data_IF_805030449911
#
_entry.id   IF_805030449911
#
_cell.length_a   1.000
_cell.length_b   1.000
_cell.length_c   1.000
_cell.angle_alpha   90.00
_cell.angle_beta   90.00
_cell.angle_gamma   90.00
#
_symmetry.space_group_name_H-M   'P 1'
#
loop_
_entity.id
_entity.type
_entity.pdbx_description
1 polymer ?
#
# COMPACT_ATOMS: atom_id res chain seq x y z
N UNK A 1 23.86 -2.89 2.61
CA UNK A 1 25.09 -3.28 3.22
C UNK A 1 25.41 -1.56 3.98
N UNK A 2 25.87 -0.62 3.35
CA UNK A 2 25.59 0.78 4.16
C UNK A 2 24.33 1.16 4.58
N UNK A 3 23.38 0.82 3.98
CA UNK A 3 21.97 1.29 4.93
C UNK A 3 21.76 0.26 5.87
N UNK A 4 22.04 -0.88 6.09
CA UNK A 4 21.70 -1.53 7.22
C UNK A 4 22.88 -1.16 8.54
N UNK A 5 24.29 -0.97 7.68
CA UNK A 5 24.99 -0.79 9.01
C UNK A 5 24.68 0.72 9.78
N UNK A 6 23.84 1.61 8.91
CA UNK A 6 23.53 2.97 9.32
C UNK A 6 22.20 2.72 10.19
N UNK A 7 21.34 1.56 9.99
CA UNK A 7 20.26 1.41 11.06
C UNK A 7 20.82 0.72 12.51
N UNK A 8 22.19 -0.24 12.11
CA UNK A 8 22.86 -1.01 13.03
C UNK A 8 22.97 -0.32 14.12
N UNK A 9 23.78 1.18 13.24
CA UNK A 9 24.48 2.25 14.43
C UNK A 9 23.75 3.13 14.96
N UNK A 10 22.66 3.44 14.53
CA UNK A 10 21.65 4.37 14.82
C UNK A 10 20.59 3.51 16.24
N UNK A 11 21.03 2.21 16.49
CA UNK A 11 19.92 1.29 17.00
C UNK A 11 20.71 0.84 18.52
N UNK A 12 22.18 0.76 18.40
CA UNK A 12 23.12 0.71 19.43
C UNK A 12 23.31 2.84 19.62
N UNK A 13 23.46 3.47 19.30
CA UNK A 13 23.00 4.90 19.59
C UNK A 13 21.97 4.95 20.88
N UNK A 14 21.06 4.47 20.19
CA UNK A 14 19.92 5.04 20.83
C UNK A 14 19.61 3.99 22.47
N UNK A 15 20.31 2.58 22.54
CA UNK A 15 20.09 1.94 23.67
C UNK A 15 21.28 2.57 24.51
N UNK A 16 22.45 2.87 24.05
CA UNK A 16 23.16 3.99 24.82
C UNK A 16 22.46 4.91 25.68
N UNK A 17 21.46 5.60 24.81
CA UNK A 17 20.99 7.09 25.40
C UNK A 17 20.35 6.24 26.85
N UNK A 18 19.25 5.34 26.04
CA UNK A 18 18.64 4.42 27.39
C UNK A 18 19.42 4.21 28.47
N UNK A 19 20.28 3.55 28.83
CA UNK A 19 21.72 3.38 29.37
C UNK A 19 21.62 4.40 29.93
N UNK A 20 22.15 5.76 29.47
CA UNK A 20 22.16 6.78 30.00
C UNK A 20 21.23 7.21 30.98
N UNK A 21 19.77 7.60 30.21
CA UNK A 21 18.61 7.40 31.09
C UNK A 21 18.72 6.87 32.23
N UNK A 22 19.05 5.49 32.27
CA UNK A 22 18.93 4.74 33.66
C UNK A 22 19.65 4.82 34.63
N UNK A 23 20.70 5.44 34.42
CA UNK A 23 21.97 5.89 35.62
C UNK A 23 21.73 6.63 35.73
N UNK A 24 21.08 8.20 35.15
CA UNK A 24 20.53 9.42 35.65
C UNK A 24 19.16 9.15 36.64
N UNK A 25 18.56 7.85 36.74
CA UNK A 25 17.48 7.94 37.24
C UNK A 25 17.91 6.95 38.77
N UNK A 26 18.87 6.09 38.35
CA UNK A 26 19.57 5.66 39.89
C UNK A 26 20.07 6.57 40.29
N UNK A 27 21.47 7.60 39.31
CA UNK A 27 22.15 8.90 40.26
C UNK A 27 20.79 9.36 41.09
N UNK A 28 19.89 9.47 40.53
CA UNK A 28 18.79 10.62 41.60
C UNK A 28 18.14 9.90 43.08
N UNK A 29 17.83 8.75 42.59
CA UNK A 29 17.94 7.72 43.61
C UNK A 29 19.31 7.87 44.88
N UNK A 30 20.22 7.69 44.16
CA UNK A 30 20.82 7.58 45.25
C UNK A 30 21.35 8.63 45.87
N UNK A 31 21.32 9.83 45.38
CA UNK A 31 21.37 11.08 45.85
C UNK A 31 20.66 11.59 46.80
N UNK A 32 19.38 11.44 46.40
CA UNK A 32 17.86 11.92 47.47
C UNK A 32 17.86 10.89 48.60
N UNK A 33 17.85 9.48 48.25
CA UNK A 33 17.62 8.20 49.19
C UNK A 33 19.21 7.98 49.85
N UNK A 34 20.16 9.18 49.91
CA UNK A 34 21.42 8.63 50.73
C UNK A 34 21.35 8.41 51.96
N UNK A 35 20.92 8.52 53.05
CA UNK A 35 20.31 7.83 54.39
C UNK A 35 20.47 6.27 54.27
N UNK A 36 19.35 6.26 53.16
CA UNK A 36 18.87 4.47 53.47
C UNK A 36 19.95 3.95 52.66
N UNK A 37 20.96 4.52 51.55
CA UNK A 37 22.05 3.63 51.08
C UNK A 37 23.07 3.61 52.00
N UNK A 38 23.27 4.52 52.54
CA UNK A 38 24.22 4.52 53.44
C UNK A 38 24.01 3.16 55.29
N UNK A 39 22.44 3.13 55.04
CA UNK A 39 22.01 1.93 56.03
C UNK A 39 22.31 0.72 55.10
N UNK A 40 22.25 0.63 53.92
CA UNK A 40 22.15 -0.45 53.32
C UNK A 40 23.45 -1.34 53.45
N UNK A 41 24.99 -0.32 53.37
CA UNK A 41 25.99 -0.27 53.13
C UNK A 41 26.67 0.00 51.87
N UNK A 42 25.29 0.58 50.85
CA UNK A 42 25.79 0.33 49.23
C UNK A 42 26.43 1.91 48.74
N UNK A 43 26.93 2.30 50.49
CA UNK A 43 27.47 3.83 49.70
C UNK A 43 29.10 3.31 49.09
N UNK A 44 29.16 3.83 48.16
CA UNK A 44 30.92 3.74 47.36
C UNK A 44 31.39 4.91 47.34
N UNK A 45 32.43 4.96 48.15
CA UNK A 45 33.41 6.27 48.52
C UNK A 45 33.46 7.49 47.00
N UNK A 46 33.43 6.19 45.77
CA UNK A 46 34.31 6.82 44.49
C UNK A 46 33.10 7.75 43.98
N UNK A 47 31.84 7.07 44.23
CA UNK A 47 30.61 7.56 43.47
C UNK A 47 30.20 8.61 44.12
N UNK A 48 30.34 8.80 45.82
CA UNK A 48 29.75 10.00 45.97
C UNK A 48 30.67 11.39 46.05
N UNK A 49 32.15 11.26 45.75
CA UNK A 49 32.82 12.18 44.63
C UNK A 49 32.61 12.76 43.85
N UNK A 50 32.45 11.72 43.04
CA UNK A 50 31.94 11.91 41.17
C UNK A 50 30.09 12.92 41.19
N UNK A 51 29.12 12.53 42.50
CA UNK A 51 28.07 12.93 42.05
C UNK A 51 28.46 14.57 42.65
N UNK A 52 28.87 14.73 43.72
CA UNK A 52 29.46 15.87 44.40
C UNK A 52 29.93 16.84 43.17
N UNK A 53 31.03 16.58 42.99
CA UNK A 53 31.80 17.37 41.93
C UNK A 53 30.76 17.77 40.57
N UNK A 54 30.07 16.71 40.18
CA UNK A 54 28.74 16.83 38.92
C UNK A 54 27.45 17.76 39.69
N UNK A 55 27.39 17.50 41.01
CA UNK A 55 26.71 19.13 41.48
C UNK A 55 27.40 20.51 41.19
N UNK A 56 28.18 20.33 41.95
CA UNK A 56 29.16 21.58 41.99
C UNK A 56 28.90 22.48 40.75
N UNK A 57 29.50 21.29 39.45
CA UNK A 57 29.98 21.97 38.19
C UNK A 57 28.47 21.66 37.22
N UNK A 58 27.46 21.10 37.25
CA UNK A 58 26.21 21.16 36.42
C UNK A 58 25.12 21.56 37.55
N UNK A 59 24.94 21.35 38.46
CA UNK A 59 23.90 21.81 39.24
C UNK A 59 22.31 20.62 39.47
N UNK A 60 22.85 19.80 38.63
CA UNK A 60 21.75 18.71 38.55
C UNK A 60 20.75 18.41 39.35
N UNK A 61 21.58 17.89 40.69
CA UNK A 61 20.56 17.93 41.84
C UNK A 61 20.35 18.75 42.70
N UNK A 62 20.38 19.99 42.38
CA UNK A 62 20.01 21.39 42.56
C UNK A 62 18.59 21.34 43.06
N UNK A 63 17.67 20.51 42.31
CA UNK A 63 16.14 20.51 42.34
C UNK A 63 16.03 18.65 41.73
N UNK A 64 15.35 18.07 42.75
CA UNK A 64 14.94 16.56 42.41
C UNK A 64 14.19 16.38 40.84
N UNK A 65 13.65 17.23 40.23
CA UNK A 65 12.93 17.41 38.96
C UNK A 65 14.21 17.52 37.82
N UNK A 66 15.06 18.02 37.99
CA UNK A 66 16.08 18.18 36.85
C UNK A 66 17.02 17.04 36.61
N UNK A 67 16.96 16.73 37.62
CA UNK A 67 17.61 15.02 36.92
C UNK A 67 17.03 14.49 36.18
N UNK A 68 15.02 14.08 36.83
CA UNK A 68 14.17 13.61 36.22
C UNK A 68 14.13 13.93 34.86
N UNK A 69 14.21 15.35 34.06
CA UNK A 69 13.88 15.82 33.02
C UNK A 69 14.86 15.06 32.26
N UNK A 70 16.13 15.48 32.81
CA UNK A 70 17.52 15.09 31.85
C UNK A 70 16.99 13.54 31.76
N UNK A 71 16.86 12.44 32.61
CA UNK A 71 16.79 10.96 32.28
C UNK A 71 15.51 10.93 31.55
N UNK A 72 14.39 11.37 31.82
CA UNK A 72 13.39 11.94 30.65
C UNK A 72 13.72 11.90 29.31
N UNK A 73 14.41 13.06 29.25
CA UNK A 73 14.56 13.63 27.71
C UNK A 73 15.64 12.31 26.93
N UNK A 74 16.61 11.75 27.73
CA UNK A 74 17.52 11.15 27.34
C UNK A 74 16.90 9.48 26.95
N UNK A 75 15.25 9.40 27.55
CA UNK A 75 14.09 7.92 27.26
C UNK A 75 13.71 8.04 26.41
N UNK A 76 13.17 9.85 26.08
CA UNK A 76 12.34 9.98 24.92
C UNK A 76 13.08 9.87 23.47
N UNK A 77 14.41 10.77 23.45
CA UNK A 77 15.09 10.06 22.51
C UNK A 77 15.50 8.52 21.84
N UNK A 78 15.72 7.74 22.97
CA UNK A 78 16.08 6.22 23.37
C UNK A 78 14.95 5.85 22.72
N UNK A 79 13.52 6.22 22.62
CA UNK A 79 11.99 5.79 22.38
C UNK A 79 11.84 5.74 20.96
N UNK A 80 12.46 6.99 20.22
CA UNK A 80 12.30 7.38 18.52
C UNK A 80 12.59 6.59 17.61
N UNK A 81 13.96 5.86 17.87
CA UNK A 81 14.54 5.31 16.91
C UNK A 81 14.41 3.81 16.11
N UNK A 82 13.68 3.38 17.88
CA UNK A 82 13.64 1.76 18.06
C UNK A 82 12.58 1.25 17.05
N UNK A 83 12.93 0.57 16.47
CA UNK A 83 12.58 -0.95 15.83
C UNK A 83 11.74 -1.30 16.30
N UNK A 84 9.99 -1.49 16.64
CA UNK A 84 9.27 -2.04 17.10
C UNK A 84 9.22 -3.41 16.61
N UNK A 85 9.46 -4.93 17.38
CA UNK A 85 8.61 -6.06 16.23
C UNK A 85 6.50 -5.58 16.66
N UNK A 86 5.93 -6.66 15.50
CA UNK A 86 4.67 -5.99 15.41
C UNK A 86 4.00 -6.98 16.63
N UNK A 87 3.13 -6.05 17.59
CA UNK A 87 2.62 -6.67 18.32
C UNK A 87 1.11 -5.72 19.03
N UNK A 88 0.14 -6.48 18.82
CA UNK A 88 -1.45 -6.16 19.16
C UNK A 88 -1.71 -4.41 18.77
N UNK A 89 -3.18 -4.46 17.88
CA UNK A 89 -3.82 -3.27 18.23
C UNK A 89 -4.32 -2.59 19.30
N UNK A 90 -3.00 -1.75 19.81
CA UNK A 90 -3.11 -0.63 20.82
C UNK A 90 -3.88 0.73 20.17
N UNK A 91 -4.66 1.29 21.46
CA UNK A 91 -5.50 2.40 20.67
C UNK A 91 -4.58 3.44 21.61
N UNK A 92 -4.91 4.83 20.91
CA UNK A 92 -3.76 5.96 21.47
C UNK A 92 -4.55 6.30 22.93
N UNK A 93 -5.85 5.94 23.40
CA UNK A 93 -5.96 6.20 24.37
C UNK A 93 -5.16 5.74 25.60
N UNK A 94 -5.00 3.96 25.49
CA UNK A 94 -4.22 3.05 26.25
C UNK A 94 -3.05 3.73 26.50
N UNK A 95 -2.31 4.61 25.48
CA UNK A 95 -1.14 4.98 25.56
C UNK A 95 -1.15 6.29 26.27
N UNK A 96 -2.12 6.80 25.83
CA UNK A 96 -2.51 8.22 26.44
C UNK A 96 -1.97 7.73 28.07
N UNK A 97 -2.95 7.23 28.37
CA UNK A 97 -3.50 6.82 29.87
C UNK A 97 -2.08 6.17 30.70
N UNK A 98 -1.32 5.26 29.92
CA UNK A 98 0.01 4.78 30.92
C UNK A 98 1.23 5.97 30.62
N UNK A 99 0.82 6.69 29.82
CA UNK A 99 2.16 7.73 29.80
C UNK A 99 1.79 9.05 30.93
N UNK A 100 0.22 9.10 31.12
CA UNK A 100 0.11 9.51 32.33
C UNK A 100 0.46 9.07 33.55
N UNK A 101 0.13 7.98 34.02
CA UNK A 101 0.63 6.79 35.04
C UNK A 101 1.71 7.29 35.05
N UNK A 102 2.80 6.97 33.99
CA UNK A 102 4.19 6.80 34.40
C UNK A 102 4.55 8.62 34.86
N UNK A 103 4.27 9.39 33.98
CA UNK A 103 4.46 11.07 34.23
C UNK A 103 4.07 10.75 36.30
N UNK A 104 2.82 11.00 36.49
CA UNK A 104 1.89 11.39 38.02
C UNK A 104 3.43 10.81 38.76
N UNK A 105 3.87 9.48 38.63
CA UNK A 105 4.12 8.14 39.40
C UNK A 105 5.95 8.57 39.35
N UNK A 106 6.23 9.30 38.64
CA UNK A 106 7.92 9.54 38.25
C UNK A 106 8.32 10.96 38.77
N UNK A 107 7.11 11.89 38.51
CA UNK A 107 7.39 13.32 38.89
C UNK A 107 6.84 13.86 40.21
N UNK A 108 5.70 13.45 40.36
CA UNK A 108 4.47 13.70 41.67
C UNK A 108 4.92 12.70 42.96
N UNK A 109 6.47 12.00 42.97
CA UNK A 109 6.73 11.72 43.98
C UNK A 109 7.81 12.18 45.05
N UNK A 110 7.74 13.36 44.88
CA UNK A 110 8.59 14.50 45.99
C UNK A 110 8.76 14.17 47.69
N UNK A 111 6.74 14.29 47.88
CA UNK A 111 6.13 14.19 48.89
C UNK A 111 6.76 12.96 49.61
N UNK A 112 6.75 12.11 48.88
CA UNK A 112 7.13 10.54 49.50
C UNK A 112 8.17 10.82 50.58
N UNK A 113 9.06 11.26 49.99
CA UNK A 113 10.56 11.67 50.82
C UNK A 113 10.06 12.32 52.16
N UNK A 114 8.86 12.90 52.44
CA UNK A 114 8.50 14.05 53.65
C UNK A 114 7.89 13.01 54.37
N UNK A 115 7.51 11.96 54.40
CA UNK A 115 6.12 11.35 55.03
C UNK A 115 6.49 10.89 56.71
N UNK A 116 6.34 11.09 57.75
CA UNK A 116 6.49 10.95 58.73
C UNK A 116 6.77 9.33 59.42
N UNK A 117 7.28 8.52 58.86
CA UNK A 117 7.25 6.76 58.70
C UNK A 117 7.84 6.62 59.03
N UNK A 118 9.38 6.30 57.98
CA UNK A 118 10.74 5.89 58.51
C UNK A 118 11.61 6.40 57.68
N UNK A 119 13.04 6.70 57.77
CA UNK A 119 13.78 6.70 56.46
C UNK A 119 13.81 5.84 55.72
N UNK A 120 14.04 4.45 55.93
CA UNK A 120 13.77 3.33 55.08
C UNK A 120 12.64 3.11 54.43
N UNK A 121 11.53 3.21 54.77
CA UNK A 121 10.18 3.18 54.45
C UNK A 121 9.57 4.01 53.81
N UNK A 122 10.01 5.41 53.54
CA UNK A 122 10.70 6.75 52.69
C UNK A 122 11.48 6.53 51.39
N UNK A 123 12.55 5.66 51.34
CA UNK A 123 13.14 5.17 50.33
C UNK A 123 12.90 4.30 49.87
N UNK A 124 12.09 3.34 50.47
CA UNK A 124 11.89 2.05 49.34
C UNK A 124 10.40 2.37 48.42
N UNK A 125 9.32 2.98 49.37
CA UNK A 125 8.46 3.62 48.60
C UNK A 125 8.81 5.12 47.09
N UNK A 126 9.69 5.38 47.55
CA UNK A 126 10.37 6.90 46.41
C UNK A 126 10.94 5.66 45.49
N UNK A 127 11.69 4.59 45.62
CA UNK A 127 12.84 3.97 44.75
C UNK A 127 11.23 3.20 44.12
N UNK A 128 10.22 2.31 44.32
CA UNK A 128 9.36 1.82 43.89
C UNK A 128 8.15 3.02 42.31
N UNK A 129 8.19 4.03 42.97
CA UNK A 129 7.40 4.92 42.30
C UNK A 129 8.37 5.31 41.32
N UNK A 130 9.32 5.67 42.15
CA UNK A 130 10.09 5.91 40.33
C UNK A 130 10.52 4.90 39.36
N UNK A 131 10.84 3.34 39.72
CA UNK A 131 11.06 2.29 39.01
C UNK A 131 9.75 1.88 37.94
N UNK A 132 8.28 2.12 39.09
CA UNK A 132 7.31 1.90 37.98
C UNK A 132 6.66 2.82 37.59
N UNK A 133 7.00 4.26 37.38
CA UNK A 133 7.14 5.23 36.70
C UNK A 133 8.17 5.15 35.57
N UNK A 134 8.86 5.33 35.42
CA UNK A 134 10.02 5.29 34.77
C UNK A 134 9.84 3.58 33.67
N UNK A 135 9.20 2.47 34.17
CA UNK A 135 8.85 1.32 33.05
C UNK A 135 7.45 2.19 32.44
N UNK A 136 6.57 2.78 33.16
CA UNK A 136 5.33 2.88 32.63
C UNK A 136 5.94 3.85 31.32
N UNK A 137 6.93 5.05 31.33
CA UNK A 137 7.06 6.18 30.71
C UNK A 137 8.04 5.58 29.19
N UNK A 138 8.91 4.74 29.27
CA UNK A 138 9.23 3.74 28.52
C UNK A 138 8.74 2.83 27.68
N UNK A 139 7.62 2.06 28.35
CA UNK A 139 6.64 1.23 27.29
C UNK A 139 5.58 2.28 26.81
N UNK A 140 5.34 3.28 27.28
CA UNK A 140 4.44 3.93 26.23
C UNK A 140 5.19 4.87 25.61
N UNK A 141 6.39 5.29 25.94
CA UNK A 141 7.31 5.54 24.77
C UNK A 141 7.46 5.19 23.34
N UNK A 142 7.62 3.48 23.92
CA UNK A 142 7.86 3.20 22.39
C UNK A 142 6.71 2.01 22.08
N UNK A 143 5.10 2.70 22.39
CA UNK A 143 4.27 2.34 22.03
C UNK A 143 4.15 3.60 21.09
N UNK A 144 4.03 4.70 21.73
CA UNK A 144 4.17 5.77 20.57
C UNK A 144 5.33 6.12 19.55
N UNK A 145 6.21 5.66 19.52
CA UNK A 145 7.37 5.49 18.97
C UNK A 145 6.70 4.88 17.61
N UNK A 146 6.19 3.67 17.78
CA UNK A 146 6.04 2.60 16.69
C UNK A 146 4.43 3.25 15.60
N UNK A 147 3.63 3.79 16.54
CA UNK A 147 2.46 4.15 16.03
C UNK A 147 2.61 5.46 15.19
N UNK A 148 3.71 6.49 15.34
CA UNK A 148 3.94 7.90 15.04
C UNK A 148 4.79 7.17 13.43
N UNK A 149 5.19 6.45 13.38
CA UNK A 149 6.10 5.42 12.16
C UNK A 149 5.23 4.64 11.16
N UNK A 150 4.36 4.73 11.66
CA UNK A 150 3.15 3.19 10.96
C UNK A 150 2.26 4.61 10.32
N UNK A 151 2.16 5.95 10.73
CA UNK A 151 1.12 7.05 10.37
C UNK A 151 2.27 7.70 8.95
N UNK A 152 3.52 7.99 9.02
CA UNK A 152 4.34 8.42 8.50
C UNK A 152 4.52 7.61 6.63
N UNK A 153 4.40 6.48 7.03
CA UNK A 153 4.76 6.01 6.12
C UNK A 153 3.80 4.92 5.49
N UNK A 154 2.80 5.50 4.68
CA UNK A 154 1.71 4.93 4.04
C UNK A 154 2.33 4.08 2.79
N UNK A 155 2.38 3.21 2.54
CA UNK A 155 2.86 2.13 1.64
C UNK A 155 2.61 3.32 0.28
N UNK A 156 3.84 2.83 -0.39
CA UNK A 156 4.27 3.19 -1.87
C UNK A 156 3.46 2.90 -2.53
N UNK A 157 2.97 1.63 -2.59
CA UNK A 157 2.14 0.55 -3.30
C UNK A 157 0.78 0.67 -2.56
N UNK A 158 0.45 1.70 -2.12
CA UNK A 158 -1.17 1.96 -2.10
C UNK A 158 -2.09 2.43 -2.86
N UNK A 159 -3.37 1.48 -3.07
CA UNK A 159 -4.25 1.92 -4.21
C UNK A 159 -4.48 3.20 -4.07
N UNK A 160 -4.35 4.38 -3.51
CA UNK A 160 -4.87 5.15 -4.15
C UNK A 160 -3.25 6.02 -4.58
N UNK A 161 -1.83 5.46 -3.85
CA UNK A 161 -1.07 5.94 -4.68
C UNK A 161 -0.59 5.17 -6.23
N UNK A 162 -1.52 3.81 -6.25
CA UNK A 162 -0.99 3.44 -7.61
C UNK A 162 -2.45 4.28 -8.33
N UNK A 163 -3.34 4.57 -7.73
CA UNK A 163 -4.14 5.70 -8.72
C UNK A 163 -4.22 6.81 -9.22
N UNK A 164 -4.27 7.15 -10.25
CA UNK A 164 -4.41 8.00 -11.35
C UNK A 164 -6.18 8.58 -12.15
N UNK A 165 -6.29 9.41 -12.14
CA UNK A 165 -7.39 10.36 -12.73
C UNK A 165 -6.89 9.48 -14.35
N UNK A 166 -8.36 8.95 -14.61
CA UNK A 166 -8.78 8.01 -16.17
C UNK A 166 -9.97 8.89 -16.63
N UNK A 167 -9.82 9.10 -18.05
CA UNK A 167 -10.98 9.61 -18.75
C UNK A 167 -12.13 9.40 -18.13
N UNK A 168 -13.59 10.63 -17.90
CA UNK A 168 -14.31 10.67 -17.71
C UNK A 168 -15.25 10.99 -18.95
N UNK A 169 -15.14 11.91 -19.35
CA UNK A 169 -15.86 12.44 -20.95
C UNK A 169 -15.83 10.86 -21.88
N UNK A 170 -17.22 10.46 -22.37
CA UNK A 170 -17.61 10.26 -23.21
C UNK A 170 -17.19 10.80 -24.39
N UNK A 171 -16.68 9.63 -25.01
CA UNK A 171 -15.90 11.29 -26.88
C UNK A 171 -16.91 10.03 -28.04
N UNK A 172 -17.57 10.77 -28.63
CA UNK A 172 -18.46 9.63 -29.70
C UNK A 172 -18.30 10.75 -30.83
N UNK A 173 -17.64 9.87 -32.13
CA UNK A 173 -17.94 9.99 -33.28
C UNK A 173 -18.30 8.78 -34.08
N UNK A 174 -18.04 9.61 -35.84
CA UNK A 174 -18.61 7.99 -36.30
C UNK A 174 -17.76 6.76 -36.37
N UNK A 175 -16.23 7.04 -36.34
CA UNK A 175 -16.64 5.93 -35.88
C UNK A 175 -15.38 4.94 -34.41
N UNK A 176 -15.84 5.57 -33.27
CA UNK A 176 -15.25 5.47 -32.13
C UNK A 176 -16.00 4.33 -31.73
N UNK A 177 -15.10 4.02 -30.60
CA UNK A 177 -15.51 2.36 -29.60
C UNK A 177 -15.18 3.07 -28.77
N UNK A 178 -16.83 2.87 -27.38
CA UNK A 178 -16.66 3.48 -26.37
C UNK A 178 -16.88 2.55 -24.99
N UNK A 179 -15.98 2.71 -24.00
CA UNK A 179 -15.93 1.38 -22.83
C UNK A 179 -16.08 1.77 -21.73
N UNK A 180 -17.43 1.30 -21.09
CA UNK A 180 -17.81 2.01 -19.83
C UNK A 180 -16.56 1.13 -18.51
N UNK A 181 -15.91 1.61 -17.93
CA UNK A 181 -15.17 2.14 -17.04
C UNK A 181 -15.66 2.34 -15.62
N UNK A 182 -15.01 1.55 -14.58
CA UNK A 182 -14.31 2.25 -13.38
C UNK A 182 -12.92 2.17 -12.80
N UNK A 183 -12.54 3.51 -12.12
CA UNK A 183 -11.56 3.59 -11.34
C UNK A 183 -11.87 4.06 -10.17
N UNK A 184 -10.38 4.13 -9.01
CA UNK A 184 -10.17 4.27 -8.26
C UNK A 184 -9.55 5.40 -8.40
N UNK A 185 -9.81 6.91 -7.24
CA UNK A 185 -9.15 7.97 -7.49
C UNK A 185 -9.74 8.93 -6.16
N UNK A 186 -8.87 9.28 -5.44
CA UNK A 186 -8.76 10.35 -4.32
C UNK A 186 -9.90 9.96 -3.21
N UNK A 187 -9.48 8.35 -2.87
CA UNK A 187 -10.40 7.25 -1.81
C UNK A 187 -11.86 7.27 -2.02
N UNK A 188 -12.59 7.35 -3.80
CA UNK A 188 -13.50 7.01 -4.17
C UNK A 188 -13.51 6.13 -5.96
N UNK A 189 -14.51 5.28 -5.72
CA UNK A 189 -14.82 4.83 -7.12
C UNK A 189 -15.12 5.77 -7.92
N UNK A 190 -15.03 6.14 -9.20
CA UNK A 190 -15.27 6.84 -10.09
C UNK A 190 -15.80 6.24 -11.39
N UNK A 191 -16.58 6.47 -12.41
CA UNK A 191 -17.00 6.09 -13.56
C UNK A 191 -16.12 6.71 -14.61
N UNK A 192 -15.69 6.05 -15.75
CA UNK A 192 -15.04 6.58 -16.70
C UNK A 192 -15.49 5.65 -18.09
N UNK A 193 -14.32 6.28 -19.10
CA UNK A 193 -14.41 5.59 -20.28
C UNK A 193 -13.59 5.50 -20.59
N UNK A 194 -12.70 4.37 -21.60
CA UNK A 194 -12.32 4.01 -22.42
C UNK A 194 -12.62 4.25 -24.04
N UNK A 195 -11.92 6.05 -24.45
CA UNK A 195 -13.02 6.42 -25.86
C UNK A 195 -11.54 5.87 -26.86
N UNK A 196 -11.61 4.37 -28.01
CA UNK A 196 -11.13 4.65 -28.99
C UNK A 196 -11.79 5.57 -30.16
N UNK A 197 -10.98 6.54 -30.07
CA UNK A 197 -11.84 7.65 -31.10
C UNK A 197 -11.32 7.17 -32.55
N UNK A 198 -10.55 5.98 -33.02
CA UNK A 198 -10.27 6.34 -33.92
C UNK A 198 -9.62 4.58 -34.55
N UNK A 199 -10.44 3.42 -34.46
CA UNK A 199 -10.06 1.90 -34.46
C UNK A 199 -9.28 1.89 -35.86
N UNK A 200 -9.37 2.55 -37.09
CA UNK A 200 -8.45 1.90 -38.58
C UNK A 200 -7.26 1.76 -38.02
N UNK A 201 -6.34 2.70 -36.83
CA UNK A 201 -5.06 2.16 -37.06
C UNK A 201 -4.99 0.84 -36.08
N UNK A 202 -5.78 0.08 -36.33
CA UNK A 202 -5.46 -1.26 -35.54
C UNK A 202 -5.67 -1.22 -34.12
N UNK A 203 -6.71 -2.09 -33.27
CA UNK A 203 -6.67 -2.30 -32.09
C UNK A 203 -6.62 -3.61 -31.97
N UNK A 204 -5.45 -3.85 -30.92
CA UNK A 204 -5.52 -4.92 -30.26
C UNK A 204 -5.67 -5.16 -28.58
N UNK A 205 -6.21 -6.45 -28.44
CA UNK A 205 -6.88 -7.06 -26.89
C UNK A 205 -6.24 -8.42 -26.56
N UNK A 206 -5.09 -8.07 -25.78
CA UNK A 206 -4.21 -8.78 -25.39
C UNK A 206 -4.48 -9.56 -24.02
N UNK A 207 -4.98 -10.85 -23.99
CA UNK A 207 -4.89 -11.78 -22.05
C UNK A 207 -5.15 -13.35 -22.38
N UNK A 208 -4.92 -13.40 -21.34
CA UNK A 208 -4.94 -15.09 -21.15
C UNK A 208 -6.66 -15.53 -21.29
N UNK A 209 -6.69 -17.34 -21.39
CA UNK A 209 -8.14 -17.57 -21.58
C UNK A 209 -8.63 -17.56 -20.46
N UNK A 210 -10.21 -16.89 -20.83
CA UNK A 210 -10.75 -16.58 -19.19
C UNK A 210 -10.98 -15.55 -18.61
N UNK A 211 -10.01 -14.42 -19.15
CA UNK A 211 -9.58 -12.98 -19.12
C UNK A 211 -11.13 -11.83 -19.15
N UNK A 212 -11.88 -12.50 -19.72
CA UNK A 212 -13.28 -11.90 -19.98
C UNK A 212 -13.38 -11.16 -21.36
N UNK A 213 -12.47 -10.89 -22.13
CA UNK A 213 -11.97 -9.89 -23.30
C UNK A 213 -13.14 -10.48 -24.30
N UNK A 214 -13.58 -11.22 -24.93
CA UNK A 214 -14.97 -10.92 -25.28
C UNK A 214 -15.83 -10.29 -24.89
N UNK A 215 -16.39 -10.47 -23.46
CA UNK A 215 -17.54 -9.51 -23.20
C UNK A 215 -17.22 -8.56 -22.78
N UNK A 216 -16.01 -7.91 -22.35
CA UNK A 216 -15.28 -6.61 -21.78
C UNK A 216 -14.94 -5.56 -23.53
N UNK A 217 -14.67 -6.29 -24.36
CA UNK A 217 -14.04 -5.80 -25.49
C UNK A 217 -15.01 -6.03 -26.49
N UNK A 218 -15.24 -7.49 -27.26
CA UNK A 218 -15.27 -7.74 -28.40
C UNK A 218 -16.70 -7.55 -28.74
N UNK A 219 -17.83 -7.83 -27.61
CA UNK A 219 -19.29 -7.15 -27.76
C UNK A 219 -19.48 -5.85 -28.23
N UNK A 220 -18.76 -5.46 -27.20
CA UNK A 220 -18.78 -3.58 -27.31
C UNK A 220 -18.48 -3.19 -28.55
N UNK A 221 -17.40 -3.44 -29.53
CA UNK A 221 -16.58 -3.42 -30.65
C UNK A 221 -17.99 -4.38 -31.84
N UNK A 222 -18.34 -5.15 -31.78
CA UNK A 222 -19.59 -5.50 -32.72
C UNK A 222 -20.76 -4.64 -32.14
N UNK A 223 -21.20 -4.51 -31.20
CA UNK A 223 -22.72 -4.05 -31.26
C UNK A 223 -22.00 -2.82 -31.23
N UNK A 224 -21.18 -1.58 -31.30
CA UNK A 224 -21.45 -0.39 -31.65
C UNK A 224 -21.03 -0.30 -33.59
N UNK A 225 -19.60 -1.26 -33.33
CA UNK A 225 -20.07 -1.13 -34.99
C UNK A 225 -21.23 -1.21 -35.46
N UNK A 226 -21.99 -2.10 -35.46
CA UNK A 226 -23.53 -2.61 -36.24
C UNK A 226 -24.55 -1.03 -35.94
N UNK A 227 -24.50 -0.78 -35.06
CA UNK A 227 -25.46 0.39 -34.32
C UNK A 227 -24.81 1.63 -35.57
N UNK A 228 -23.12 1.64 -35.96
CA UNK A 228 -23.12 2.31 -36.71
C UNK A 228 -23.19 2.26 -38.04
N UNK A 229 -23.68 1.25 -38.59
CA UNK A 229 -24.06 0.48 -39.94
C UNK A 229 -22.63 -0.02 -40.96
N UNK A 230 -21.40 -0.38 -39.83
CA UNK A 230 -20.29 -0.67 -40.21
C UNK A 230 -21.06 -2.38 -40.89
N UNK A 231 -19.91 -3.09 -41.91
CA UNK A 231 -19.92 -4.17 -42.08
C UNK A 231 -18.88 -4.88 -41.27
N UNK A 232 -18.75 -5.66 -41.07
CA UNK A 232 -17.82 -6.87 -40.31
C UNK A 232 -17.58 -8.29 -40.24
N UNK A 233 -16.22 -8.17 -40.59
CA UNK A 233 -15.70 -9.61 -40.81
C UNK A 233 -15.29 -10.14 -39.16
N UNK A 234 -16.40 -11.44 -38.95
CA UNK A 234 -16.11 -11.91 -37.52
C UNK A 234 -15.31 -12.89 -37.55
N UNK A 235 -14.12 -13.51 -37.27
CA UNK A 235 -13.22 -14.67 -36.85
C UNK A 235 -14.09 -15.48 -35.72
N UNK A 236 -15.31 -16.20 -35.93
CA UNK A 236 -15.47 -16.96 -34.24
C UNK A 236 -15.29 -18.45 -33.67
N UNK A 237 -13.82 -18.61 -33.15
CA UNK A 237 -13.52 -19.60 -32.92
C UNK A 237 -14.38 -20.63 -32.17
N UNK A 238 -14.95 -20.14 -31.41
CA UNK A 238 -15.94 -21.24 -30.66
C UNK A 238 -17.53 -20.96 -31.26
N UNK A 239 -17.61 -21.22 -32.70
CA UNK A 239 -19.21 -20.70 -33.04
C UNK A 239 -20.05 -21.49 -32.49
N UNK A 240 -21.21 -21.17 -32.52
CA UNK A 240 -21.55 -20.06 -32.67
C UNK A 240 -21.68 -18.92 -31.61
N UNK A 241 -20.52 -18.64 -30.42
CA UNK A 241 -20.64 -17.83 -29.48
C UNK A 241 -20.74 -15.77 -30.31
N UNK A 242 -19.90 -15.45 -30.32
CA UNK A 242 -19.88 -14.36 -31.45
C UNK A 242 -20.74 -14.12 -32.33
N UNK A 243 -21.25 -14.97 -33.20
CA UNK A 243 -22.24 -15.02 -34.25
C UNK A 243 -23.34 -14.79 -34.29
N UNK A 244 -23.74 -15.35 -32.76
CA UNK A 244 -25.52 -14.94 -32.29
C UNK A 244 -25.58 -14.25 -31.58
N UNK A 245 -24.43 -13.17 -31.28
CA UNK A 245 -24.89 -11.82 -30.80
C UNK A 245 -24.63 -10.80 -31.80
N UNK A 246 -23.50 -11.06 -32.75
CA UNK A 246 -23.50 -10.23 -33.95
C UNK A 246 -24.74 -10.24 -35.10
N UNK A 247 -25.55 -11.42 -35.14
CA UNK A 247 -26.60 -11.72 -35.73
C UNK A 247 -27.80 -11.15 -35.06
N UNK A 248 -28.01 -11.45 -33.81
CA UNK A 248 -29.13 -10.91 -32.75
C UNK A 248 -28.79 -9.38 -33.01
N UNK A 249 -28.17 -8.72 -32.67
CA UNK A 249 -27.78 -7.46 -32.55
C UNK A 249 -28.26 -6.68 -33.88
N UNK A 250 -27.51 -7.16 -35.25
CA UNK A 250 -27.96 -6.32 -36.28
C UNK A 250 -29.08 -6.78 -36.88
N UNK A 251 -29.94 -7.80 -36.11
CA UNK A 251 -31.32 -7.71 -36.26
C UNK A 251 -32.55 -7.12 -36.51
N UNK A 252 -32.01 -5.91 -34.96
CA UNK A 252 -31.98 -5.52 -34.26
C UNK A 252 -31.88 -3.91 -34.72
N UNK A 253 -31.02 -3.85 -35.48
CA UNK A 253 -30.49 -1.98 -35.79
C UNK A 253 -30.22 -1.85 -37.42
N UNK A 254 -30.84 -2.87 -38.14
CA UNK A 254 -31.30 -2.60 -39.30
C UNK A 254 -31.33 -1.58 -39.98
N UNK A 255 -32.45 -0.77 -39.39
CA UNK A 255 -32.41 0.70 -39.64
C UNK A 255 -31.02 1.65 -39.79
N UNK A 256 -30.10 1.37 -39.20
CA UNK A 256 -28.61 2.15 -39.37
C UNK A 256 -28.35 2.14 -40.53
N UNK A 257 -28.71 1.12 -41.18
CA UNK A 257 -27.83 1.03 -42.99
C UNK A 257 -28.64 1.31 -43.58
N UNK A 258 -27.64 2.50 -44.44
CA UNK A 258 -28.09 2.63 -45.76
C UNK A 258 -28.54 1.39 -46.68
N UNK A 259 -27.92 0.46 -47.19
CA UNK A 259 -28.53 -1.18 -47.45
C UNK A 259 -29.01 -2.28 -46.43
N UNK A 260 -29.64 -2.68 -46.52
CA UNK A 260 -30.42 -3.54 -45.42
C UNK A 260 -29.12 -4.88 -45.37
N UNK A 261 -27.76 -4.77 -44.19
CA UNK A 261 -27.54 -5.78 -43.92
C UNK A 261 -28.08 -7.58 -44.03
N UNK A 262 -26.87 -7.86 -44.99
CA UNK A 262 -27.09 -9.48 -44.93
C UNK A 262 -25.63 -10.62 -43.93
N UNK A 263 -26.43 -11.01 -43.66
CA UNK A 263 -25.53 -12.24 -42.71
C UNK A 263 -25.07 -13.56 -43.50
N UNK A 264 -23.64 -13.68 -43.82
CA UNK A 264 -22.77 -14.37 -44.31
C UNK A 264 -22.15 -15.46 -43.10
N UNK A 265 -21.95 -16.66 -43.18
CA UNK A 265 -21.33 -17.95 -42.43
C UNK A 265 -20.48 -18.73 -43.14
N UNK A 266 -19.27 -18.89 -43.39
CA UNK A 266 -18.51 -19.73 -43.57
C UNK A 266 -17.96 -20.55 -42.45
N UNK A 267 -18.87 -22.09 -42.20
CA UNK A 267 -18.67 -23.17 -41.28
C UNK A 267 -17.46 -23.88 -42.00
N UNK A 268 -16.25 -24.39 -41.60
CA UNK A 268 -15.57 -25.33 -41.99
C UNK A 268 -16.05 -27.20 -41.24
N UNK A 269 -16.57 -26.64 -39.76
CA UNK A 269 -16.61 -27.86 -39.04
C UNK A 269 -18.07 -28.75 -39.13
N UNK A 270 -19.51 -27.32 -39.54
CA UNK A 270 -20.40 -27.34 -40.20
C UNK A 270 -20.86 -27.19 -41.71
N UNK A 271 -20.83 -27.72 -42.65
CA UNK A 271 -21.13 -27.08 -43.93
C UNK A 271 -22.39 -27.27 -44.16
N UNK A 272 -23.73 -27.83 -43.03
CA UNK A 272 -24.97 -27.60 -43.25
C UNK A 272 -25.32 -25.98 -42.92
N UNK A 273 -24.85 -25.35 -42.11
CA UNK A 273 -24.58 -24.33 -41.35
C UNK A 273 -24.15 -23.04 -42.38
N UNK A 274 -23.25 -23.38 -43.22
CA UNK A 274 -22.24 -22.77 -43.96
C UNK A 274 -23.03 -22.39 -45.38
N UNK A 275 -22.71 -21.04 -45.73
CA UNK A 275 -22.53 -20.62 -47.08
C UNK A 275 -21.89 -20.74 -47.91
N UNK A 276 -22.01 -20.91 -49.15
CA UNK A 276 -21.14 -21.06 -50.26
C UNK A 276 -20.15 -20.53 -50.63
N UNK A 277 -19.15 -20.69 -50.39
CA UNK A 277 -17.89 -19.85 -51.61
C UNK A 277 -17.08 -20.29 -51.85
N UNK A 278 -16.54 -19.76 -53.35
CA UNK A 278 -15.59 -20.46 -54.36
C UNK A 278 -14.15 -18.95 -54.17
N UNK A 279 -13.30 -19.61 -53.44
CA UNK A 279 -12.61 -18.43 -53.61
C UNK A 279 -11.75 -18.60 -54.77
N UNK A 280 -12.00 -19.66 -55.57
CA UNK A 280 -11.23 -19.90 -57.24
C UNK A 280 -12.46 -19.50 -58.09
N UNK A 281 -13.35 -18.51 -57.87
CA UNK A 281 -13.90 -18.13 -59.14
C UNK A 281 -13.74 -17.72 -60.03
N UNK A 282 -13.95 -17.85 -60.93
CA UNK A 282 -13.23 -16.87 -62.53
C UNK A 282 -13.77 -15.60 -62.10
N UNK A 283 -14.84 -15.05 -61.78
CA UNK A 283 -15.45 -13.67 -61.54
C UNK A 283 -14.44 -12.87 -60.37
N UNK A 284 -13.78 -13.09 -59.88
CA UNK A 284 -12.59 -13.12 -58.92
C UNK A 284 -11.78 -12.84 -59.59
N UNK A 285 -10.78 -13.01 -60.67
CA UNK A 285 -9.61 -13.30 -61.10
C UNK A 285 -9.68 -12.13 -62.48
N UNK A 286 -9.69 -11.32 -62.37
CA UNK A 286 -9.52 -10.08 -63.50
C UNK A 286 -8.15 -10.00 -64.48
N UNK A 287 -7.21 -10.34 -63.43
CA UNK A 287 -5.74 -10.23 -63.86
C UNK A 287 -5.11 -12.02 -63.61
N UNK A 288 -4.09 -12.18 -64.30
CA UNK A 288 -2.78 -12.91 -63.78
C UNK A 288 -1.93 -12.38 -62.05
N UNK A 289 -2.41 -11.53 -61.92
CA UNK A 289 -1.74 -11.28 -60.03
C UNK A 289 -3.05 -11.48 -59.26
N UNK A 290 -4.29 -11.82 -59.92
CA UNK A 290 -5.22 -12.67 -58.77
C UNK A 290 -5.09 -13.81 -59.08
N UNK A 291 -5.03 -14.36 -59.97
CA UNK A 291 -4.25 -16.13 -59.79
C UNK A 291 -3.49 -16.48 -59.30
N UNK A 292 -2.38 -15.17 -59.41
CA UNK A 292 -1.16 -15.53 -58.03
C UNK A 292 -1.83 -15.15 -56.82
N UNK A 293 -1.94 -14.06 -56.72
CA UNK A 293 -2.22 -13.83 -54.93
C UNK A 293 -3.15 -15.20 -54.84
N UNK A 294 -4.09 -15.42 -55.09
CA UNK A 294 -5.08 -16.31 -54.81
C UNK A 294 -4.52 -18.14 -54.88
N UNK A 295 -3.18 -18.29 -55.32
CA UNK A 295 -2.95 -19.13 -55.55
C UNK A 295 -1.74 -19.44 -53.69
N UNK A 296 -0.96 -18.48 -53.96
CA UNK A 296 -0.27 -17.83 -52.99
C UNK A 296 -0.90 -18.22 -51.78
N UNK A 297 -2.09 -17.40 -51.14
CA UNK A 297 -3.19 -17.30 -49.97
C UNK A 297 -3.34 -18.95 -49.54
N UNK A 298 -3.52 -19.55 -50.98
CA UNK A 298 -3.75 -21.01 -50.80
C UNK A 298 -2.85 -22.31 -50.40
N UNK A 299 -1.77 -21.82 -51.02
CA UNK A 299 -0.77 -22.48 -50.95
C UNK A 299 -0.46 -22.07 -49.18
N UNK A 300 0.41 -21.18 -48.90
CA UNK A 300 0.60 -20.41 -48.12
C UNK A 300 -0.47 -21.43 -46.61
N UNK A 301 -1.71 -21.59 -47.04
CA UNK A 301 -2.54 -22.23 -45.64
C UNK A 301 -2.36 -23.56 -45.84
N UNK A 302 -1.94 -24.46 -46.75
CA UNK A 302 -2.13 -25.69 -46.94
C UNK A 302 -0.75 -26.35 -46.49
N UNK A 303 0.45 -24.93 -46.32
CA UNK A 303 1.52 -25.74 -46.03
C UNK A 303 1.94 -25.13 -45.02
N UNK A 304 1.84 -26.30 -43.41
CA UNK A 304 2.68 -25.91 -42.42
C UNK A 304 3.69 -25.80 -42.06
N UNK A 305 5.02 -25.61 -42.85
CA UNK A 305 5.80 -24.97 -42.71
C UNK A 305 6.25 -23.57 -43.41
N UNK A 306 5.38 -23.19 -43.88
CA UNK A 306 5.51 -21.69 -44.32
C UNK A 306 4.82 -21.18 -43.36
N UNK A 307 4.20 -21.41 -42.48
CA UNK A 307 3.18 -20.80 -41.20
C UNK A 307 4.10 -20.95 -39.70
#
# INVERSE_FOLDING_TARGET
>A
MAQEDDLRALGKIMDFLRAVSIILAIMNVYWYCYEAMHMWGVTIGVVDRILINFNRTGGLFHSILYTKLFSLLLLALSCLGTKGVKAEKMSWSKIWTVLAVGFCLFFLNWWILLLPISHLGNATLYIFTMTAGYICLLMGGLWMSRLLKHNLMEDVFNNENESFMQETKLMENEYSVNLPTRFYYKKKWQRGWINVVNPFRATIVLGTPGSGKSFAVVNNYIKQQIEKGYSMYIYDFKFPDLSTIAYNHMMNHQNGYKVKPQFYVINFDDPRRSHRCNPIHPDFMSDISDAYESAYTIMLNLNKTWV
#
